data_IF_743676867018
#
_entry.id   IF_743676867018
#
_cell.length_a   1.000
_cell.length_b   1.000
_cell.length_c   1.000
_cell.angle_alpha   90.00
_cell.angle_beta   90.00
_cell.angle_gamma   90.00
#
_symmetry.space_group_name_H-M   'P 1'
#
loop_
_entity.id
_entity.type
_entity.pdbx_description
1 polymer ?
#
# COMPACT_ATOMS: atom_id res chain seq x y z
N UNK A 1 -6.10 -17.92 3.96
CA UNK A 1 -5.94 -16.94 4.11
C UNK A 1 -6.16 -16.17 2.30
N UNK A 2 -6.83 -14.82 2.19
CA UNK A 2 -6.54 -14.54 0.88
C UNK A 2 -5.49 -13.94 0.74
N UNK A 3 -5.16 -13.45 -0.32
CA UNK A 3 -3.99 -13.38 -0.71
C UNK A 3 -4.19 -11.60 -0.73
N UNK A 4 -3.51 -10.95 0.17
CA UNK A 4 -3.53 -9.47 -0.28
C UNK A 4 -2.94 -8.66 -1.14
N UNK A 5 -3.25 -8.42 -2.35
CA UNK A 5 -3.24 -8.42 -3.23
C UNK A 5 -2.52 -6.76 -3.45
N UNK A 6 -3.16 -5.70 -2.85
CA UNK A 6 -2.41 -5.01 -2.16
C UNK A 6 -1.07 -4.66 -2.21
N UNK A 7 -0.97 -5.48 -1.27
CA UNK A 7 0.59 -5.42 -0.35
C UNK A 7 1.13 -6.72 -1.17
N UNK A 8 1.00 -7.54 -1.99
CA UNK A 8 1.90 -7.94 -3.41
C UNK A 8 1.88 -7.02 -4.19
N UNK A 9 1.00 -6.16 -4.90
CA UNK A 9 1.48 -4.88 -5.69
C UNK A 9 2.49 -4.03 -5.15
N UNK A 10 2.21 -3.61 -4.07
CA UNK A 10 3.43 -2.81 -3.31
C UNK A 10 4.37 -3.03 -2.43
N UNK A 11 4.28 -4.25 -2.70
CA UNK A 11 5.72 -5.22 -2.70
C UNK A 11 6.85 -5.02 -3.83
N UNK A 12 5.85 -5.36 -5.08
CA UNK A 12 7.13 -5.22 -6.23
C UNK A 12 7.25 -3.78 -6.72
N UNK A 13 6.30 -2.90 -6.32
CA UNK A 13 7.08 -1.29 -6.07
C UNK A 13 8.13 -1.22 -5.59
N UNK A 14 8.12 -1.57 -4.07
CA UNK A 14 9.47 -1.12 -3.29
C UNK A 14 10.35 -2.41 -3.25
N UNK A 15 10.18 -3.27 -4.40
CA UNK A 15 11.60 -4.09 -5.01
C UNK A 15 12.05 -3.76 -5.81
N UNK A 16 11.69 -2.93 -6.73
CA UNK A 16 12.73 -2.76 -8.11
C UNK A 16 12.35 -1.04 -8.46
N UNK A 17 13.74 -0.75 -9.26
CA UNK A 17 13.80 0.38 -9.17
C UNK A 17 13.83 1.33 -11.04
N UNK A 18 13.68 2.20 -11.06
CA UNK A 18 13.92 3.19 -12.58
C UNK A 18 12.62 2.91 -12.91
N UNK A 19 12.41 1.94 -14.50
CA UNK A 19 11.95 2.43 -15.58
C UNK A 19 10.78 1.10 -14.94
N UNK A 20 11.03 -0.05 -14.36
CA UNK A 20 10.78 -0.81 -13.82
C UNK A 20 9.62 -0.52 -12.25
N UNK A 21 10.13 0.66 -11.84
CA UNK A 21 9.47 0.49 -10.49
C UNK A 21 8.21 1.73 -11.16
N UNK A 22 8.50 2.25 -12.38
CA UNK A 22 7.12 3.70 -12.93
C UNK A 22 6.34 2.03 -13.70
N UNK A 23 6.75 0.79 -13.94
CA UNK A 23 5.82 0.25 -14.74
C UNK A 23 4.79 -0.82 -13.42
N UNK A 24 5.60 -0.73 -12.41
CA UNK A 24 5.25 -1.74 -10.82
C UNK A 24 4.11 -0.11 -10.42
N UNK A 25 4.10 0.63 -10.58
CA UNK A 25 3.46 1.59 -9.84
C UNK A 25 2.38 2.42 -10.74
N UNK A 26 2.49 1.98 -12.51
CA UNK A 26 1.34 1.87 -13.13
C UNK A 26 0.55 0.88 -12.73
N UNK A 27 0.66 -0.58 -12.63
CA UNK A 27 -0.02 -1.75 -12.27
C UNK A 27 -0.74 -1.87 -10.96
N UNK A 28 0.19 -0.69 -9.51
CA UNK A 28 -0.64 -0.67 -8.66
C UNK A 28 -1.56 0.73 -8.73
N UNK A 29 -1.55 1.27 -9.26
CA UNK A 29 -2.49 2.34 -9.45
C UNK A 29 -3.48 1.70 -10.37
N UNK A 30 -3.52 0.36 -11.38
CA UNK A 30 -4.74 0.20 -11.88
C UNK A 30 -5.53 -0.60 -11.07
N UNK A 31 -4.76 -1.15 -10.35
CA UNK A 31 -5.15 -2.25 -9.08
C UNK A 31 -6.42 -1.42 -8.21
N UNK A 32 -5.40 -0.31 -7.92
CA UNK A 32 -6.73 0.87 -6.54
C UNK A 32 -8.05 1.46 -7.66
N UNK A 33 -7.79 1.48 -8.88
CA UNK A 33 -8.83 2.43 -9.51
C UNK A 33 -9.55 0.89 -9.74
N UNK A 34 -9.51 -0.19 -9.65
CA UNK A 34 -10.00 -1.34 -9.98
C UNK A 34 -10.97 -1.96 -8.89
N UNK A 35 -10.52 -2.00 -7.62
CA UNK A 35 -10.74 -2.31 -6.30
C UNK A 35 -11.86 -1.80 -5.91
N UNK A 36 -12.70 -2.25 -4.83
CA UNK A 36 -13.75 -1.29 -3.97
C UNK A 36 -12.68 -0.80 -2.73
N UNK A 37 -13.32 0.28 -2.72
CA UNK A 37 -12.66 1.14 -1.52
C UNK A 37 -12.30 0.37 0.08
N UNK A 38 -13.16 -0.74 0.36
CA UNK A 38 -13.71 -1.09 1.54
C UNK A 38 -12.83 -2.62 1.58
N UNK A 39 -12.39 -3.06 0.20
CA UNK A 39 -11.12 -3.82 0.19
C UNK A 39 -9.69 -3.54 0.25
N UNK A 40 -9.62 -1.69 -0.28
CA UNK A 40 -8.19 -1.66 -0.36
C UNK A 40 -7.92 -1.04 1.35
N UNK A 41 -9.04 -0.50 2.04
CA UNK A 41 -9.06 -0.34 3.46
C UNK A 41 -8.39 -1.58 4.24
N UNK A 42 -9.09 -2.93 4.01
CA UNK A 42 -8.91 -3.94 4.93
C UNK A 42 -7.00 -4.35 4.62
N UNK A 43 -7.02 -4.33 3.20
CA UNK A 43 -5.45 -4.29 2.74
C UNK A 43 -4.60 -3.60 3.59
N UNK A 44 -4.94 -2.55 3.97
CA UNK A 44 -3.86 -1.57 4.11
C UNK A 44 -3.24 -2.01 5.52
N UNK A 45 -4.66 -1.91 6.41
CA UNK A 45 -5.11 -2.42 7.70
C UNK A 45 -3.77 -3.64 8.17
N UNK A 46 -4.15 -5.01 6.70
CA UNK A 46 -3.33 -6.00 6.98
C UNK A 46 -1.98 -5.83 6.68
N UNK A 47 -1.69 -4.74 6.12
CA UNK A 47 -0.07 -4.61 5.66
C UNK A 47 0.70 -3.84 7.17
N UNK A 48 1.91 -5.03 7.00
CA UNK A 48 3.24 -4.86 7.97
C UNK A 48 4.70 -3.97 7.82
N UNK A 49 4.39 -3.86 6.57
CA UNK A 49 5.33 -3.52 5.86
C UNK A 49 5.70 -1.84 5.55
N UNK A 50 6.68 -1.32 6.09
CA UNK A 50 6.83 0.47 5.92
C UNK A 50 6.31 0.45 4.26
N UNK A 51 7.76 -0.10 4.08
CA UNK A 51 7.95 0.11 2.30
C UNK A 51 6.79 -0.40 1.77
N UNK A 52 5.85 -0.77 1.86
CA UNK A 52 4.98 -1.27 0.89
C UNK A 52 3.33 -0.54 1.27
N UNK A 53 3.60 0.05 2.30
CA UNK A 53 2.88 1.64 3.01
C UNK A 53 2.72 2.29 1.85
N UNK A 54 4.52 3.22 2.02
CA UNK A 54 4.83 3.82 1.33
C UNK A 54 4.86 3.79 -0.49
N UNK A 55 4.76 2.58 -0.51
CA UNK A 55 4.72 2.35 -1.85
C UNK A 55 3.29 2.40 -2.33
N UNK A 56 2.13 2.60 -1.73
CA UNK A 56 0.62 2.58 -1.80
C UNK A 56 0.34 4.02 -1.88
N UNK A 57 1.36 4.84 -1.00
CA UNK A 57 1.27 6.38 -0.44
C UNK A 57 1.61 6.91 -2.47
N UNK A 58 2.28 6.65 -2.94
CA UNK A 58 2.92 6.96 -3.83
C UNK A 58 2.67 6.17 -5.09
N UNK A 59 1.63 5.57 -5.37
CA UNK A 59 0.20 5.13 -6.66
C UNK A 59 -0.43 6.22 -6.25
N UNK A 60 -0.47 7.49 -5.52
CA UNK A 60 -1.57 8.22 -5.37
C UNK A 60 -2.96 7.69 -4.95
N UNK A 61 -3.22 7.46 -3.41
CA UNK A 61 -4.52 7.32 -2.95
C UNK A 61 -5.37 8.60 -3.31
N UNK A 62 -6.80 7.77 -2.91
CA UNK A 62 -7.44 9.05 -2.00
C UNK A 62 -7.24 9.56 -0.88
N UNK A 63 -8.37 10.57 -0.36
CA UNK A 63 -7.80 11.13 1.17
C UNK A 63 -8.00 10.45 2.02
N UNK A 64 -9.25 9.07 1.79
CA UNK A 64 -9.44 8.39 2.76
C UNK A 64 -8.32 7.07 2.99
N UNK A 65 -8.12 7.01 2.12
CA UNK A 65 -6.96 5.58 1.77
C UNK A 65 -5.23 6.14 2.46
N UNK A 66 -5.55 7.47 2.14
CA UNK A 66 -4.51 8.18 2.54
C UNK A 66 -4.38 8.27 3.77
N UNK A 67 -5.34 8.49 4.39
CA UNK A 67 -5.34 8.54 6.31
C UNK A 67 -5.27 7.32 6.33
N UNK A 68 -5.83 6.10 6.07
CA UNK A 68 -6.03 4.99 6.23
C UNK A 68 -4.35 4.47 6.23
N UNK A 69 -3.68 5.04 5.37
CA UNK A 69 -2.23 4.56 5.42
C UNK A 69 -1.20 5.34 6.39
N UNK A 70 -1.80 6.55 6.73
CA UNK A 70 -1.00 7.45 7.55
C UNK A 70 -1.47 6.93 9.26
N UNK A 71 -2.36 6.60 9.41
CA UNK A 71 -2.87 5.64 10.55
C UNK A 71 -2.33 4.11 11.00
N UNK A 72 -2.13 3.26 10.28
CA UNK A 72 -1.18 2.36 9.85
C UNK A 72 -0.15 2.42 10.39
N UNK A 73 0.98 3.45 9.48
CA UNK A 73 2.27 3.92 9.85
C UNK A 73 2.29 4.35 11.54
N UNK A 74 1.15 4.84 11.93
CA UNK A 74 1.76 5.33 13.16
C UNK A 74 1.38 4.55 14.34
N UNK A 75 0.52 3.52 13.98
CA UNK A 75 0.07 2.11 14.54
C UNK A 75 1.40 1.56 14.67
N UNK A 76 2.18 0.93 13.51
CA UNK A 76 3.63 0.52 13.59
C UNK A 76 4.69 1.18 14.46
N UNK A 77 4.74 2.46 14.53
CA UNK A 77 5.63 3.38 15.15
C UNK A 77 5.64 2.80 16.44
N UNK A 78 4.58 2.94 16.95
CA UNK A 78 3.89 3.03 18.52
C UNK A 78 4.19 1.53 18.97
N UNK A 79 3.93 0.62 18.14
CA UNK A 79 4.23 -1.04 18.55
C UNK A 79 5.62 -1.13 18.44
N UNK A 80 6.58 -0.07 18.02
CA UNK A 80 7.81 -0.21 18.21
C UNK A 80 8.77 0.71 19.04
N UNK A 81 7.94 2.07 19.94
CA UNK A 81 8.43 2.50 20.59
C UNK A 81 8.14 1.97 22.01
N UNK A 82 7.05 0.52 22.44
CA UNK A 82 6.25 0.07 23.27
C UNK A 82 7.33 -1.32 23.55
#
# INVERSE_FOLDING_TARGET
>A
MAVNQLAYYAQRVAETGGLVHIMMLTNLRDYIKQTPEESLLNDIKETYRHAQLRAMWEAGLNSTLQQAVLARLEELEARRTA
#
